data_IF_144501228179
#
_entry.id   IF_144501228179
#
_cell.length_a   1.000
_cell.length_b   1.000
_cell.length_c   1.000
_cell.angle_alpha   90.00
_cell.angle_beta   90.00
_cell.angle_gamma   90.00
#
_symmetry.space_group_name_H-M   'P 1'
#
loop_
_entity.id
_entity.type
_entity.pdbx_description
1 polymer ?
#
# COMPACT_ATOMS: atom_id res chain seq x y z
N UNK A 1 8.20 -2.54 1.58
CA UNK A 1 7.12 -2.75 3.15
C UNK A 1 7.52 -1.05 3.73
N UNK A 2 6.22 -1.45 4.49
CA UNK A 2 6.07 -0.64 5.20
C UNK A 2 5.66 -0.31 6.62
N UNK A 3 7.09 -0.56 7.98
CA UNK A 3 6.05 -0.44 9.14
C UNK A 3 5.61 0.09 9.76
N UNK A 4 4.60 -0.14 10.67
CA UNK A 4 3.92 0.93 11.42
C UNK A 4 4.46 1.98 12.78
N UNK A 5 5.79 1.04 12.99
CA UNK A 5 6.49 2.08 14.46
C UNK A 5 8.15 2.01 13.23
N UNK A 6 9.42 2.20 13.47
CA UNK A 6 10.34 2.34 13.62
C UNK A 6 10.88 0.93 14.03
N UNK A 7 11.89 0.28 12.67
CA UNK A 7 12.66 -0.69 13.26
C UNK A 7 13.94 -0.34 13.57
N UNK A 8 14.51 -1.03 14.43
CA UNK A 8 16.06 -0.76 15.25
C UNK A 8 17.11 -1.01 14.08
N UNK A 9 18.19 -0.07 13.97
CA UNK A 9 19.27 -0.35 13.20
C UNK A 9 19.64 -1.84 12.85
N UNK A 10 20.32 -2.59 12.18
CA UNK A 10 20.61 -4.36 12.03
C UNK A 10 19.35 -5.42 12.32
N UNK A 11 18.25 -4.37 12.31
CA UNK A 11 17.09 -5.37 12.35
C UNK A 11 17.05 -5.83 10.56
N UNK A 12 17.16 -6.94 10.80
CA UNK A 12 17.17 -8.10 9.28
C UNK A 12 15.77 -8.35 8.72
N UNK A 13 16.47 -8.03 7.38
CA UNK A 13 15.12 -8.45 6.36
C UNK A 13 15.93 -9.23 5.45
N UNK A 14 14.76 -10.20 5.28
CA UNK A 14 15.13 -11.38 4.14
C UNK A 14 13.93 -12.02 3.09
N UNK A 15 13.97 -11.90 1.94
CA UNK A 15 13.15 -12.24 0.72
C UNK A 15 13.40 -13.56 0.21
N UNK A 16 12.82 -14.47 0.34
CA UNK A 16 12.78 -15.88 -0.42
C UNK A 16 11.92 -16.10 -1.60
N UNK A 17 11.88 -16.84 -2.53
CA UNK A 17 11.04 -17.35 -3.32
C UNK A 17 10.26 -18.73 -2.94
N UNK A 18 9.09 -19.03 -3.43
CA UNK A 18 8.79 -20.18 -3.14
C UNK A 18 8.97 -21.76 -3.24
N UNK A 19 10.62 -21.66 -3.31
CA UNK A 19 11.27 -22.67 -3.50
C UNK A 19 12.07 -22.71 -2.29
N UNK A 20 12.65 -21.82 -1.23
CA UNK A 20 13.17 -20.89 -0.40
C UNK A 20 14.28 -20.44 -1.10
N UNK A 21 14.26 -20.38 -2.04
CA UNK A 21 15.59 -19.50 -2.93
C UNK A 21 15.77 -17.85 -1.99
N UNK A 22 16.55 -17.72 -1.86
CA UNK A 22 17.51 -16.30 -1.44
C UNK A 22 17.24 -15.19 -2.67
N UNK A 23 15.91 -14.27 -2.67
CA UNK A 23 16.07 -13.25 -3.20
C UNK A 23 16.91 -11.88 -3.04
N UNK A 24 16.80 -11.55 -1.53
CA UNK A 24 17.20 -10.59 -1.24
C UNK A 24 17.14 -10.77 0.56
N UNK A 25 18.66 -10.10 0.92
CA UNK A 25 18.88 -10.30 2.57
C UNK A 25 19.63 -8.88 2.74
N UNK A 26 19.66 -7.76 3.69
CA UNK A 26 19.42 -6.91 3.91
C UNK A 26 19.48 -6.81 5.92
N UNK A 27 20.68 -5.89 6.28
CA UNK A 27 20.22 -5.81 7.54
C UNK A 27 20.71 -4.04 7.91
N UNK A 28 19.73 -3.38 7.81
CA UNK A 28 20.65 -1.93 7.27
C UNK A 28 21.01 -0.97 8.77
N UNK A 29 21.75 -0.23 8.58
CA UNK A 29 22.65 0.41 9.44
C UNK A 29 22.30 1.47 10.41
N UNK A 30 20.62 1.88 9.79
CA UNK A 30 20.04 3.05 10.53
C UNK A 30 18.54 2.52 10.95
N UNK A 31 18.26 3.04 11.48
CA UNK A 31 16.89 3.16 11.91
C UNK A 31 16.05 3.38 10.75
N UNK A 32 14.97 2.81 10.36
CA UNK A 32 14.15 2.48 9.33
C UNK A 32 12.60 2.47 9.32
N UNK A 33 11.92 2.67 8.49
CA UNK A 33 10.43 2.61 8.58
C UNK A 33 9.85 1.87 7.49
N UNK A 34 10.73 2.28 5.99
CA UNK A 34 10.09 1.82 4.71
C UNK A 34 11.55 1.28 4.34
N UNK A 35 11.11 0.26 3.68
CA UNK A 35 12.42 -0.57 2.46
C UNK A 35 11.55 -0.94 1.15
N UNK A 36 11.98 0.06 0.31
CA UNK A 36 11.85 0.01 -1.43
C UNK A 36 12.79 -1.23 -1.91
N UNK A 37 12.37 -2.11 -2.27
CA UNK A 37 13.22 -3.49 -3.01
C UNK A 37 12.75 -3.11 -4.34
N UNK A 38 13.54 -3.42 -5.41
CA UNK A 38 14.08 -3.60 -6.88
C UNK A 38 15.04 -4.33 -7.06
N UNK A 39 14.62 -5.36 -7.79
CA UNK A 39 16.09 -6.63 -7.94
C UNK A 39 15.69 -6.93 -9.30
N UNK A 40 15.89 -7.48 -10.09
CA UNK A 40 15.81 -8.84 -11.40
C UNK A 40 15.36 -9.48 -11.42
N UNK A 41 15.15 -10.58 -9.94
CA UNK A 41 15.23 -11.91 -9.49
C UNK A 41 13.47 -11.42 -8.73
N UNK A 42 13.05 -10.28 -8.87
CA UNK A 42 11.49 -10.34 -8.80
C UNK A 42 10.60 -9.87 -9.81
N UNK A 43 9.71 -11.47 -10.27
CA UNK A 43 9.31 -11.37 -11.16
C UNK A 43 7.51 -11.45 -11.05
N UNK A 44 7.05 -11.05 -11.66
CA UNK A 44 5.45 -11.13 -11.66
C UNK A 44 4.91 -11.84 -11.53
N UNK A 45 3.49 -12.37 -10.58
CA UNK A 45 3.19 -13.71 -11.05
C UNK A 45 3.32 -14.49 -9.73
N UNK A 46 4.90 -14.31 -9.37
CA UNK A 46 5.45 -15.16 -8.32
C UNK A 46 4.92 -14.69 -6.90
N UNK A 47 4.89 -16.04 -6.12
CA UNK A 47 4.92 -15.41 -4.71
C UNK A 47 5.97 -15.54 -3.66
N UNK A 48 6.21 -14.65 -3.01
CA UNK A 48 7.28 -14.33 -2.29
C UNK A 48 7.07 -14.63 -0.83
N UNK A 49 7.93 -14.69 0.25
CA UNK A 49 8.02 -14.49 1.78
C UNK A 49 9.24 -13.50 1.91
N UNK A 50 8.53 -12.39 2.97
CA UNK A 50 9.56 -11.79 2.90
C UNK A 50 9.47 -11.80 5.17
N UNK A 51 10.55 -11.82 5.54
CA UNK A 51 10.73 -11.86 6.98
C UNK A 51 11.44 -11.08 7.56
N UNK A 52 11.09 -10.73 8.56
CA UNK A 52 11.88 -9.11 9.54
C UNK A 52 11.97 -9.70 10.51
N UNK A 53 13.49 -9.05 11.24
CA UNK A 53 14.14 -10.05 12.22
C UNK A 53 14.77 -11.41 11.76
N UNK A 54 15.11 -11.42 12.82
CA UNK A 54 15.91 -13.29 12.65
C UNK A 54 17.42 -12.68 12.89
N UNK A 55 18.46 -13.69 12.56
CA UNK A 55 19.64 -13.69 11.99
C UNK A 55 20.02 -14.15 10.68
N UNK A 56 20.29 -13.33 10.14
CA UNK A 56 21.57 -13.42 8.67
C UNK A 56 22.99 -13.39 9.40
N UNK A 57 23.60 -14.58 8.83
CA UNK A 57 25.13 -14.64 8.76
C UNK A 57 25.32 -14.78 7.59
N UNK A 58 26.44 -14.57 6.72
CA UNK A 58 27.10 -14.44 5.22
C UNK A 58 28.25 -13.08 5.41
N UNK A 59 28.61 -12.92 4.17
CA UNK A 59 29.15 -12.00 3.54
C UNK A 59 28.26 -11.06 3.33
N UNK A 60 28.58 -10.13 4.52
CA UNK A 60 28.10 -8.63 4.48
C UNK A 60 28.78 -7.38 4.16
N UNK A 61 28.53 -6.56 3.00
CA UNK A 61 29.01 -5.52 2.48
C UNK A 61 27.56 -3.98 3.05
N UNK A 62 27.91 -2.96 3.71
CA UNK A 62 27.32 -2.06 3.41
C UNK A 62 25.71 -2.07 3.84
N UNK A 63 25.46 -3.37 4.77
CA UNK A 63 24.04 -4.18 5.40
C UNK A 63 23.55 -4.79 4.24
N UNK A 64 24.20 -5.08 3.16
CA UNK A 64 23.41 -6.05 2.45
C UNK A 64 23.99 -7.23 2.30
N UNK A 65 23.41 -8.37 2.39
CA UNK A 65 24.32 -10.15 1.90
C UNK A 65 23.86 -10.15 0.26
N UNK A 66 24.67 -10.87 -0.06
CA UNK A 66 24.60 -11.61 -1.25
C UNK A 66 24.27 -13.09 -1.10
N UNK A 67 25.11 -13.38 -0.15
CA UNK A 67 24.03 -15.02 0.22
C UNK A 67 24.37 -14.73 1.57
N UNK A 68 23.41 -14.95 2.35
CA UNK A 68 23.10 -15.40 4.03
C UNK A 68 22.17 -16.61 3.68
N UNK A 69 22.55 -17.26 5.44
CA UNK A 69 22.16 -18.32 5.65
C UNK A 69 21.09 -17.28 6.72
N UNK A 70 19.87 -17.36 6.85
CA UNK A 70 18.93 -17.11 7.25
C UNK A 70 18.38 -17.76 8.70
N UNK A 71 18.50 -17.56 9.90
CA UNK A 71 17.45 -18.30 10.95
C UNK A 71 16.33 -17.38 11.49
N UNK A 72 15.06 -18.09 11.30
CA UNK A 72 13.63 -17.91 11.23
C UNK A 72 13.89 -16.96 12.41
N UNK A 73 12.98 -15.12 11.93
CA UNK A 73 12.71 -14.34 12.84
C UNK A 73 11.59 -14.30 13.31
N UNK A 74 11.10 -12.99 13.73
CA UNK A 74 9.67 -12.86 14.26
C UNK A 74 8.62 -12.81 13.34
N UNK A 75 8.74 -12.53 12.43
CA UNK A 75 7.56 -12.13 11.96
C UNK A 75 8.02 -12.54 10.08
N UNK A 76 6.86 -12.94 9.25
CA UNK A 76 6.75 -13.54 8.00
C UNK A 76 5.77 -12.82 7.56
N UNK A 77 5.70 -12.44 6.22
CA UNK A 77 4.72 -12.24 5.53
C UNK A 77 4.43 -12.72 3.52
N UNK A 78 4.15 -13.87 3.63
CA UNK A 78 3.97 -14.37 2.09
C UNK A 78 2.57 -13.43 1.31
N UNK A 79 3.45 -12.90 -0.11
CA UNK A 79 2.94 -12.11 -1.12
C UNK A 79 2.93 -12.54 -2.34
N UNK A 80 2.18 -12.47 -3.58
CA UNK A 80 2.41 -12.51 -4.76
C UNK A 80 2.73 -10.97 -5.16
N UNK A 81 3.07 -10.98 -6.29
CA UNK A 81 3.69 -9.42 -7.27
C UNK A 81 2.18 -9.40 -7.96
N UNK A 82 1.59 -8.66 -8.10
CA UNK A 82 0.43 -8.52 -9.27
C UNK A 82 0.56 -7.30 -9.79
N UNK A 83 1.88 -6.94 -10.18
CA UNK A 83 2.20 -5.40 -11.00
C UNK A 83 3.43 -5.11 -10.55
N UNK A 84 3.23 -3.90 -11.26
CA UNK A 84 4.95 -3.13 -11.36
C UNK A 84 5.07 -2.24 -9.67
N UNK A 85 4.18 -2.25 -8.79
CA UNK A 85 4.20 -2.36 -7.34
C UNK A 85 3.21 -3.00 -6.84
N UNK A 86 3.55 -3.33 -5.56
CA UNK A 86 2.92 -4.11 -4.28
C UNK A 86 3.33 -3.24 -2.89
N UNK A 87 2.50 -2.70 -2.20
CA UNK A 87 2.78 -2.54 -1.22
C UNK A 87 2.24 -3.63 0.05
N UNK A 88 3.38 -3.46 1.23
CA UNK A 88 3.56 -4.25 1.84
C UNK A 88 3.24 -3.88 3.69
N UNK A 89 2.96 -3.97 4.94
CA UNK A 89 2.71 -3.91 5.75
C UNK A 89 3.14 -4.97 6.98
N UNK A 90 2.89 -4.88 7.97
CA UNK A 90 2.68 -6.46 8.72
C UNK A 90 1.91 -7.62 8.69
N UNK A 91 0.89 -6.39 8.40
CA UNK A 91 -0.51 -7.84 8.08
C UNK A 91 -0.69 -8.02 6.28
N UNK A 92 0.30 -7.77 5.86
CA UNK A 92 0.38 -8.27 4.47
C UNK A 92 0.00 -7.39 3.24
N UNK A 93 -0.48 -7.74 2.22
CA UNK A 93 -0.58 -6.58 1.10
C UNK A 93 -1.68 -5.41 1.22
N UNK A 94 -0.99 -4.20 0.81
CA UNK A 94 -1.95 -3.16 1.55
C UNK A 94 -2.13 -2.78 0.13
N UNK A 95 -3.12 -1.43 -0.27
CA UNK A 95 -2.91 -0.34 -1.27
C UNK A 95 -2.11 0.48 -0.91
N UNK A 96 -1.88 1.67 -1.89
CA UNK A 96 -0.93 2.71 -2.08
C UNK A 96 -1.17 3.30 -0.75
N UNK A 97 0.43 3.72 0.10
CA UNK A 97 -0.30 4.74 1.26
C UNK A 97 -1.04 5.97 0.70
N UNK A 98 -1.74 6.50 1.35
CA UNK A 98 -2.57 7.88 0.93
C UNK A 98 -1.96 8.68 1.06
N UNK A 99 -0.59 8.92 1.23
CA UNK A 99 -0.19 9.88 1.23
C UNK A 99 0.60 10.78 -0.07
N UNK A 100 -0.35 11.80 -0.62
CA UNK A 100 -1.09 12.39 -1.45
C UNK A 100 -2.18 13.18 -1.41
N UNK A 101 -2.34 13.65 -0.23
CA UNK A 101 -3.22 14.18 0.23
C UNK A 101 -2.72 15.36 0.44
N UNK A 102 -2.31 16.24 -1.24
CA UNK A 102 -2.40 17.81 -1.14
C UNK A 102 -3.81 18.06 -0.84
N UNK A 103 -3.81 18.43 0.40
CA UNK A 103 -5.41 19.28 0.80
C UNK A 103 -4.45 20.28 0.38
N UNK A 104 -5.44 20.41 -1.65
CA UNK A 104 -6.37 21.71 -1.61
C UNK A 104 -7.74 21.55 -1.63
N UNK A 105 -8.06 22.82 -1.33
CA UNK A 105 -9.36 23.21 -0.86
C UNK A 105 -9.72 23.32 -2.87
N UNK A 106 -10.34 22.77 -3.16
CA UNK A 106 -11.01 22.71 -4.28
C UNK A 106 -12.01 22.20 -4.90
N UNK A 107 -13.06 22.83 -4.28
CA UNK A 107 -14.47 22.58 -5.56
C UNK A 107 -15.34 21.88 -5.95
N UNK A 108 -16.20 20.91 -4.95
CA UNK A 108 -17.07 20.19 -5.88
C UNK A 108 -18.02 19.57 -4.88
N UNK A 109 -18.92 20.36 -3.87
CA UNK A 109 -20.35 20.13 -3.16
C UNK A 109 -21.29 20.42 -4.48
N UNK A 110 -21.59 19.35 -4.91
CA UNK A 110 -22.49 18.90 -6.67
C UNK A 110 -23.24 17.93 -6.10
N UNK A 111 -23.70 17.73 -5.25
CA UNK A 111 -24.82 16.68 -5.50
C UNK A 111 -25.94 17.04 -3.73
N UNK A 112 -26.42 18.36 -3.97
CA UNK A 112 -27.19 18.78 -3.17
C UNK A 112 -28.23 19.61 -3.96
N UNK A 113 -29.41 18.15 -3.42
CA UNK A 113 -31.02 18.50 -4.37
C UNK A 113 -31.26 19.76 -4.34
N UNK A 114 -31.82 19.93 -5.42
CA UNK A 114 -33.23 21.15 -5.52
C UNK A 114 -33.03 22.48 -5.62
N UNK A 115 -33.23 23.41 -6.48
CA UNK A 115 -33.73 24.05 -6.70
C UNK A 115 -33.72 25.13 -8.19
N UNK A 116 -34.70 24.80 -9.09
CA UNK A 116 -34.35 25.82 -9.97
C UNK A 116 -35.57 26.79 -10.02
N UNK A 117 -35.11 28.05 -10.02
CA UNK A 117 -36.01 29.37 -9.39
C UNK A 117 -36.67 30.29 -10.64
N UNK A 118 -36.67 29.37 -11.95
CA UNK A 118 -37.51 30.35 -13.04
C UNK A 118 -38.04 29.23 -13.98
N UNK A 119 -39.32 28.94 -13.17
CA UNK A 119 -40.89 28.68 -14.02
C UNK A 119 -41.95 29.26 -12.80
N UNK A 120 -42.27 29.89 -12.17
CA UNK A 120 -42.97 30.70 -11.70
C UNK A 120 -43.56 32.10 -12.76
N UNK A 121 -44.35 32.12 -13.49
CA UNK A 121 -45.39 32.66 -13.92
C UNK A 121 -45.89 32.22 -15.37
N UNK A 122 -47.69 32.33 -14.96
CA UNK A 122 -48.88 32.67 -15.94
C UNK A 122 -49.05 31.48 -17.24
N UNK A 123 -49.80 30.56 -16.28
CA UNK A 123 -50.89 30.46 -17.29
C UNK A 123 -52.43 30.56 -16.29
N UNK A 124 -53.12 32.05 -16.43
CA UNK A 124 -54.14 32.27 -16.20
C UNK A 124 -55.82 31.50 -16.72
N UNK A 125 -56.64 31.32 -16.27
CA UNK A 125 -58.32 30.67 -16.50
C UNK A 125 -58.63 29.22 -16.02
N UNK A 126 -60.00 29.37 -15.73
CA UNK A 126 -61.14 29.99 -15.30
C UNK A 126 -61.73 29.23 -14.51
N UNK A 127 -62.52 29.90 -13.32
CA UNK A 127 -63.18 29.34 -12.66
C UNK A 127 -64.87 29.07 -13.32
N UNK A 128 -65.68 27.70 -13.23
CA UNK A 128 -66.45 27.51 -13.35
C UNK A 128 -66.83 26.03 -12.31
N UNK A 129 -67.81 25.78 -11.65
CA UNK A 129 -68.54 25.25 -10.91
C UNK A 129 -69.81 24.66 -11.80
N UNK A 130 -70.06 23.35 -11.66
CA UNK A 130 -71.69 22.73 -11.87
C UNK A 130 -71.77 21.57 -12.67
N UNK A 131 -73.13 21.28 -11.81
CA UNK A 131 -74.19 20.02 -12.50
C UNK A 131 -72.86 18.72 -12.58
N UNK A 132 -73.52 17.24 -12.47
CA UNK A 132 -74.58 17.05 -11.37
C UNK A 132 -73.94 15.91 -10.27
#
# INVERSE_FOLDING_TARGET
MTFTEFQEAGTTMYVEDSNGEQVFAIAPEKQYQTILISTPELQNEQTYTLSSGGVLTGENRDGVYNTAEYKAGSQSVEYTLSGVMTYLDESGVTEAPANGRFGGNGGGRSGMEERNPFNADQNTQTEAGQDQ
#
